data_IF_696409518832
#
_entry.id   IF_696409518832
#
_cell.length_a   1.000
_cell.length_b   1.000
_cell.length_c   1.000
_cell.angle_alpha   90.00
_cell.angle_beta   90.00
_cell.angle_gamma   90.00
#
_symmetry.space_group_name_H-M   'P 1'
#
loop_
_entity.id
_entity.type
_entity.pdbx_description
1 polymer ?
#
# COMPACT_ATOMS: atom_id res chain seq x y z
N UNK A 1 89.76 63.91 -53.48
CA UNK A 1 89.19 65.38 -53.75
C UNK A 1 88.85 65.54 -52.43
N UNK A 2 89.79 66.57 -52.29
CA UNK A 2 89.75 66.90 -50.61
C UNK A 2 88.36 68.10 -50.57
N UNK A 3 87.29 68.22 -49.75
CA UNK A 3 86.52 69.25 -48.91
C UNK A 3 86.83 69.66 -47.78
N UNK A 4 86.51 70.98 -48.07
CA UNK A 4 87.29 72.14 -46.07
C UNK A 4 85.57 72.30 -45.80
N UNK A 5 85.29 72.93 -44.71
CA UNK A 5 83.93 73.32 -43.86
C UNK A 5 84.67 74.49 -43.12
N UNK A 6 84.37 75.72 -43.37
CA UNK A 6 84.81 77.18 -42.63
C UNK A 6 83.64 77.75 -42.54
N UNK A 7 83.34 78.03 -41.06
CA UNK A 7 82.06 79.10 -40.84
C UNK A 7 82.40 80.30 -41.02
N UNK A 8 83.74 80.79 -40.56
CA UNK A 8 84.12 82.06 -40.68
C UNK A 8 85.61 81.88 -41.97
N UNK A 9 85.84 83.14 -42.32
CA UNK A 9 87.03 83.41 -43.32
C UNK A 9 88.35 83.64 -43.09
N UNK A 10 88.41 83.63 -41.35
CA UNK A 10 89.98 83.78 -41.26
C UNK A 10 90.85 82.57 -41.47
N UNK A 11 90.92 82.21 -42.33
CA UNK A 11 92.05 81.58 -43.05
C UNK A 11 93.21 81.63 -43.18
N UNK A 12 94.31 80.94 -43.05
CA UNK A 12 95.77 81.29 -43.24
C UNK A 12 96.04 81.41 -44.96
N UNK A 13 96.31 82.62 -45.67
CA UNK A 13 96.11 83.54 -46.60
C UNK A 13 96.78 82.03 -47.35
N UNK A 14 98.04 81.34 -46.99
CA UNK A 14 98.78 80.04 -48.00
C UNK A 14 97.40 79.28 -48.38
N UNK A 15 96.91 78.75 -47.14
CA UNK A 15 95.47 77.59 -47.98
C UNK A 15 94.12 78.23 -48.42
N UNK A 16 94.23 79.60 -48.58
CA UNK A 16 93.06 80.67 -49.20
C UNK A 16 93.59 80.37 -50.10
N UNK A 17 94.01 80.48 -51.06
CA UNK A 17 94.95 80.74 -52.61
C UNK A 17 94.89 79.67 -52.96
N UNK A 18 94.34 78.48 -52.46
CA UNK A 18 94.61 77.04 -52.94
C UNK A 18 92.71 76.56 -52.73
N UNK A 19 91.89 77.40 -52.28
CA UNK A 19 90.69 77.10 -52.06
C UNK A 19 89.83 77.56 -52.97
N UNK A 20 89.00 77.16 -53.49
CA UNK A 20 87.73 77.71 -54.11
C UNK A 20 86.66 78.26 -53.31
N UNK A 21 86.59 79.35 -52.87
CA UNK A 21 85.79 79.86 -51.76
C UNK A 21 84.16 80.02 -51.90
N UNK A 22 83.60 79.10 -51.68
CA UNK A 22 81.78 78.73 -52.21
C UNK A 22 81.02 79.28 -50.64
N UNK A 23 80.80 80.78 -51.05
CA UNK A 23 79.43 81.07 -49.96
C UNK A 23 78.49 80.45 -49.41
N UNK A 24 77.87 79.97 -48.60
CA UNK A 24 76.72 78.83 -48.13
C UNK A 24 75.69 80.20 -47.56
N UNK A 25 74.69 80.84 -47.77
CA UNK A 25 74.16 81.74 -47.55
C UNK A 25 73.03 81.44 -46.12
N UNK A 26 72.59 81.79 -45.38
CA UNK A 26 71.46 81.19 -44.42
C UNK A 26 70.17 80.62 -45.54
N UNK A 27 69.41 80.22 -44.95
CA UNK A 27 67.81 80.00 -45.58
C UNK A 27 67.14 80.97 -45.12
N UNK A 28 66.13 81.48 -46.08
CA UNK A 28 64.81 81.76 -45.85
C UNK A 28 63.73 81.63 -44.93
N UNK A 29 62.66 81.75 -44.46
CA UNK A 29 61.41 81.19 -43.95
C UNK A 29 60.66 80.01 -44.42
N UNK A 30 60.52 80.51 -45.75
CA UNK A 30 60.09 79.63 -46.26
C UNK A 30 61.00 78.19 -47.00
N UNK A 31 62.33 78.96 -47.28
CA UNK A 31 63.51 77.65 -47.52
C UNK A 31 62.92 76.63 -46.12
N UNK A 32 63.31 77.02 -44.75
CA UNK A 32 63.52 76.13 -43.57
C UNK A 32 62.11 75.49 -43.61
N UNK A 33 61.23 76.31 -44.17
CA UNK A 33 59.59 75.07 -44.11
C UNK A 33 59.84 74.37 -45.11
N UNK A 34 60.10 74.43 -46.48
CA UNK A 34 60.03 73.44 -47.40
C UNK A 34 61.08 72.13 -47.22
N UNK A 35 62.41 72.50 -46.29
CA UNK A 35 63.30 71.54 -45.83
C UNK A 35 62.78 70.59 -44.87
N UNK A 36 62.32 71.78 -44.29
CA UNK A 36 61.61 70.79 -43.04
C UNK A 36 60.97 69.51 -43.53
N UNK A 37 59.64 70.04 -44.45
CA UNK A 37 58.90 69.01 -44.81
C UNK A 37 59.05 67.68 -45.89
N UNK A 38 60.44 68.61 -46.37
CA UNK A 38 61.19 66.96 -47.57
C UNK A 38 61.93 66.21 -46.53
N UNK A 39 62.64 66.86 -45.62
CA UNK A 39 63.83 65.55 -45.27
C UNK A 39 63.71 65.79 -43.65
N UNK A 40 63.85 66.97 -42.84
CA UNK A 40 63.67 67.12 -41.82
C UNK A 40 62.90 65.75 -40.82
N UNK A 41 61.41 66.12 -41.15
CA UNK A 41 59.86 65.63 -40.83
C UNK A 41 60.06 64.15 -40.79
N UNK A 42 60.44 63.95 -42.29
CA UNK A 42 60.25 62.27 -42.33
C UNK A 42 61.74 61.56 -41.53
N UNK A 43 62.91 62.35 -41.51
CA UNK A 43 63.84 61.75 -40.99
C UNK A 43 63.73 61.80 -39.82
N UNK A 44 63.20 62.29 -38.73
CA UNK A 44 63.05 62.76 -37.83
C UNK A 44 61.80 61.65 -37.06
N UNK A 45 60.38 61.37 -38.27
CA UNK A 45 59.70 59.88 -37.51
C UNK A 45 60.20 58.74 -37.94
N UNK A 46 61.14 58.86 -38.80
CA UNK A 46 61.86 57.07 -39.11
C UNK A 46 62.78 57.12 -38.02
N UNK A 47 63.44 58.19 -37.13
CA UNK A 47 64.12 57.96 -36.17
C UNK A 47 63.68 57.24 -34.86
N UNK A 48 62.39 58.11 -34.84
CA UNK A 48 61.53 57.45 -33.64
C UNK A 48 60.34 56.40 -33.78
N UNK A 49 60.67 55.75 -34.67
CA UNK A 49 59.56 54.77 -35.03
C UNK A 49 58.35 55.23 -35.56
N UNK A 50 57.96 56.61 -35.98
CA UNK A 50 56.56 56.65 -36.09
C UNK A 50 56.31 56.44 -37.44
N UNK A 51 55.38 55.79 -37.61
CA UNK A 51 53.88 55.40 -38.61
C UNK A 51 54.21 56.80 -39.15
N UNK A 52 53.60 57.35 -40.68
CA UNK A 52 52.80 58.26 -41.20
C UNK A 52 51.50 58.45 -40.77
N UNK A 53 51.08 57.12 -40.17
CA UNK A 53 49.44 57.47 -40.09
C UNK A 53 49.54 58.12 -37.97
N UNK A 54 50.78 57.94 -37.48
CA UNK A 54 50.79 58.36 -36.22
C UNK A 54 51.34 59.59 -35.89
N UNK A 55 51.79 60.69 -36.46
CA UNK A 55 52.00 61.71 -36.55
C UNK A 55 52.19 62.46 -38.35
N UNK A 56 51.33 64.06 -37.95
CA UNK A 56 51.33 64.69 -39.16
C UNK A 56 51.64 65.81 -38.59
N UNK A 57 52.30 66.55 -38.98
CA UNK A 57 53.06 68.07 -38.57
C UNK A 57 52.40 68.98 -39.85
N UNK A 58 51.42 70.18 -39.46
CA UNK A 58 51.46 70.93 -40.65
C UNK A 58 51.86 71.52 -41.09
N UNK A 59 52.30 72.04 -42.38
CA UNK A 59 52.78 73.46 -42.69
C UNK A 59 52.95 74.70 -42.28
N UNK A 60 51.79 75.07 -41.10
CA UNK A 60 51.68 75.93 -39.97
C UNK A 60 52.32 76.05 -39.05
N UNK A 61 52.45 74.69 -38.46
CA UNK A 61 53.05 74.34 -37.52
C UNK A 61 54.51 74.24 -37.50
N UNK A 62 54.96 73.90 -38.83
CA UNK A 62 56.38 73.65 -39.18
C UNK A 62 57.40 75.46 -39.06
N UNK A 63 56.33 76.77 -39.57
CA UNK A 63 56.44 77.79 -39.72
C UNK A 63 56.79 78.56 -38.40
N UNK A 64 55.52 77.83 -37.65
CA UNK A 64 55.55 78.52 -36.18
C UNK A 64 57.28 77.69 -35.44
N UNK A 65 57.23 77.05 -35.54
CA UNK A 65 58.13 76.54 -34.93
C UNK A 65 59.90 77.20 -35.59
N UNK A 66 59.62 77.26 -36.83
CA UNK A 66 61.18 78.12 -37.28
C UNK A 66 60.98 79.70 -36.65
N UNK A 67 59.75 80.06 -36.85
CA UNK A 67 59.39 81.64 -36.39
C UNK A 67 59.56 81.75 -34.52
N UNK A 68 59.31 81.22 -34.10
CA UNK A 68 59.17 81.17 -32.26
C UNK A 68 60.28 80.15 -31.54
N UNK A 69 60.86 79.02 -32.16
CA UNK A 69 61.56 78.60 -31.39
C UNK A 69 63.15 78.66 -31.87
N UNK A 70 63.28 78.73 -33.39
CA UNK A 70 64.61 78.97 -34.07
C UNK A 70 65.14 80.42 -34.13
N UNK A 71 66.15 80.51 -33.62
CA UNK A 71 67.07 82.07 -34.22
C UNK A 71 68.44 81.51 -34.46
N UNK A 72 68.61 80.98 -35.62
CA UNK A 72 69.90 81.11 -36.38
C UNK A 72 69.38 80.83 -37.82
N UNK A 73 70.68 80.86 -38.58
CA UNK A 73 70.71 81.00 -40.24
C UNK A 73 70.43 79.56 -40.61
N UNK A 74 70.76 78.47 -40.19
CA UNK A 74 70.63 77.34 -40.89
C UNK A 74 69.45 76.32 -40.07
N UNK A 75 69.09 74.60 -39.78
CA UNK A 75 68.01 74.32 -39.65
C UNK A 75 68.41 73.12 -38.30
N UNK A 76 69.08 73.46 -37.38
CA UNK A 76 70.10 72.65 -36.73
C UNK A 76 68.92 72.66 -35.37
N UNK A 77 68.66 73.83 -34.96
CA UNK A 77 67.59 74.36 -34.29
C UNK A 77 66.20 73.70 -34.47
N UNK A 78 66.39 73.64 -35.60
CA UNK A 78 64.74 73.21 -36.68
C UNK A 78 64.98 71.93 -36.28
N UNK A 79 65.66 70.88 -36.63
CA UNK A 79 65.37 69.86 -36.71
C UNK A 79 65.69 69.03 -35.24
N UNK A 80 65.85 69.97 -34.24
CA UNK A 80 66.20 69.46 -32.85
C UNK A 80 64.67 69.70 -32.64
N UNK A 81 63.88 70.49 -32.34
CA UNK A 81 62.19 71.31 -31.79
C UNK A 81 61.95 69.63 -32.57
N UNK A 82 61.89 69.43 -33.83
CA UNK A 82 61.28 68.44 -34.51
C UNK A 82 61.14 66.94 -33.81
N UNK A 83 62.57 66.89 -33.81
CA UNK A 83 63.09 65.03 -32.72
C UNK A 83 62.46 65.26 -31.82
N UNK A 84 62.17 66.44 -30.31
CA UNK A 84 61.51 66.61 -29.20
C UNK A 84 59.78 66.28 -29.64
N UNK A 85 59.42 66.62 -30.83
CA UNK A 85 58.05 66.82 -30.97
C UNK A 85 57.88 65.10 -31.22
N UNK A 86 58.49 64.44 -32.29
CA UNK A 86 58.68 63.20 -32.61
C UNK A 86 58.50 62.17 -31.33
N UNK A 87 59.62 62.37 -30.49
CA UNK A 87 59.89 61.48 -28.94
C UNK A 87 58.71 61.66 -28.43
N UNK A 88 58.02 62.99 -27.91
CA UNK A 88 56.96 62.74 -27.26
C UNK A 88 55.42 62.00 -27.40
N UNK A 89 55.38 62.10 -28.89
CA UNK A 89 54.39 61.54 -30.00
C UNK A 89 54.40 60.14 -29.70
N UNK A 90 55.72 59.48 -30.00
CA UNK A 90 55.98 57.79 -30.05
C UNK A 90 55.68 57.60 -28.58
N UNK A 91 56.06 58.23 -27.55
CA UNK A 91 55.61 57.88 -25.96
C UNK A 91 54.43 57.35 -26.16
N UNK A 92 53.51 58.63 -25.92
CA UNK A 92 51.95 58.55 -26.20
C UNK A 92 51.06 57.66 -26.84
N UNK A 93 51.64 57.15 -28.53
CA UNK A 93 50.97 55.85 -28.79
C UNK A 93 51.54 54.80 -28.24
N UNK A 94 52.52 54.72 -27.43
CA UNK A 94 52.79 52.91 -27.23
C UNK A 94 52.22 52.89 -25.55
N UNK A 95 51.62 54.05 -24.82
CA UNK A 95 51.09 54.29 -23.92
C UNK A 95 49.53 53.77 -24.03
N UNK A 96 49.28 54.07 -24.51
CA UNK A 96 47.74 54.28 -25.74
C UNK A 96 47.56 52.50 -26.37
N UNK A 97 48.37 51.99 -26.66
CA UNK A 97 48.44 50.80 -27.17
C UNK A 97 48.58 49.31 -26.38
N UNK A 98 49.16 50.16 -25.17
CA UNK A 98 49.53 49.09 -24.16
C UNK A 98 47.99 48.98 -22.96
N UNK A 99 47.60 50.21 -22.70
CA UNK A 99 45.98 50.66 -21.96
C UNK A 99 44.80 49.41 -22.84
N UNK A 100 45.41 49.90 -24.26
CA UNK A 100 44.08 49.11 -25.30
C UNK A 100 44.25 47.63 -25.23
N UNK A 101 45.16 47.00 -25.16
CA UNK A 101 45.70 45.79 -24.48
C UNK A 101 45.26 45.10 -23.07
N UNK A 102 45.31 45.72 -22.54
CA UNK A 102 44.87 45.53 -21.19
C UNK A 102 43.17 45.55 -20.95
N UNK A 103 42.62 46.00 -21.42
CA UNK A 103 41.14 46.33 -21.17
C UNK A 103 40.09 45.31 -22.40
N UNK A 104 41.10 44.75 -23.35
CA UNK A 104 40.99 43.84 -24.16
C UNK A 104 40.25 42.41 -23.68
N UNK A 105 41.83 41.80 -22.42
CA UNK A 105 41.97 40.50 -21.92
C UNK A 105 40.91 40.64 -20.64
N UNK A 106 40.73 41.98 -19.85
CA UNK A 106 39.61 41.19 -19.14
C UNK A 106 38.34 41.36 -19.55
N UNK A 107 37.54 41.61 -20.89
CA UNK A 107 36.20 41.74 -21.57
C UNK A 107 35.84 40.19 -21.61
N UNK A 108 37.06 39.24 -22.14
CA UNK A 108 36.69 37.89 -22.33
C UNK A 108 36.35 37.02 -20.89
N UNK A 109 37.04 37.47 -19.85
CA UNK A 109 36.67 36.44 -18.47
C UNK A 109 35.15 36.26 -18.02
N UNK A 110 34.59 38.07 -18.26
CA UNK A 110 33.34 38.52 -18.13
C UNK A 110 32.06 37.78 -18.88
N UNK A 111 32.57 37.35 -19.89
CA UNK A 111 31.84 36.62 -20.99
C UNK A 111 31.62 34.89 -20.30
N UNK A 112 32.30 34.50 -20.02
CA UNK A 112 32.81 32.79 -19.21
C UNK A 112 32.01 32.76 -17.86
N UNK A 113 32.54 33.64 -17.05
CA UNK A 113 31.58 34.11 -15.91
C UNK A 113 30.07 34.27 -15.88
N UNK A 114 29.46 35.02 -16.91
CA UNK A 114 27.72 35.07 -17.03
C UNK A 114 27.77 33.36 -17.68
N UNK A 115 28.00 33.27 -18.48
CA UNK A 115 27.70 31.73 -19.47
C UNK A 115 27.69 30.45 -17.87
N UNK A 116 28.77 30.57 -17.03
CA UNK A 116 28.73 29.47 -16.09
C UNK A 116 27.20 30.08 -15.34
N UNK A 117 27.40 31.17 -15.12
CA UNK A 117 26.04 31.76 -13.79
C UNK A 117 24.95 31.36 -14.14
N UNK A 118 24.41 31.91 -15.78
CA UNK A 118 23.44 31.43 -16.35
C UNK A 118 23.19 29.71 -16.54
N UNK A 119 24.33 29.12 -16.69
CA UNK A 119 24.02 27.42 -16.21
C UNK A 119 23.73 26.91 -15.01
N UNK A 120 23.90 28.10 -13.86
CA UNK A 120 23.71 27.46 -12.56
C UNK A 120 22.31 27.72 -12.36
N UNK A 121 21.84 28.89 -12.57
CA UNK A 121 20.51 29.33 -12.89
C UNK A 121 19.69 28.60 -13.06
N UNK A 122 19.83 27.95 -14.53
CA UNK A 122 19.35 27.03 -14.92
C UNK A 122 18.95 25.44 -14.47
N UNK A 123 20.16 25.11 -13.93
CA UNK A 123 20.08 24.01 -12.70
C UNK A 123 19.30 23.76 -12.06
N UNK A 124 19.41 24.98 -11.21
CA UNK A 124 18.42 25.44 -9.59
C UNK A 124 17.16 25.78 -10.50
N UNK A 125 16.70 26.11 -11.42
CA UNK A 125 15.38 25.93 -12.05
C UNK A 125 14.96 24.88 -12.16
N UNK A 126 15.30 23.77 -12.94
CA UNK A 126 15.05 22.78 -13.43
C UNK A 126 15.02 21.66 -11.80
N UNK A 127 15.87 22.22 -10.45
CA UNK A 127 15.39 21.42 -9.38
C UNK A 127 14.36 21.83 -8.60
N UNK A 128 13.99 22.88 -8.87
CA UNK A 128 12.65 23.69 -8.67
C UNK A 128 11.83 22.96 -8.97
N UNK A 129 11.53 23.23 -10.14
CA UNK A 129 10.43 22.61 -11.08
C UNK A 129 10.15 20.91 -10.87
N UNK A 130 11.41 20.29 -10.93
CA UNK A 130 11.43 18.93 -10.49
C UNK A 130 10.33 18.88 -8.98
N UNK A 131 11.15 19.50 -8.06
CA UNK A 131 10.53 19.14 -6.69
C UNK A 131 9.09 19.58 -6.92
N UNK A 132 8.65 20.80 -7.60
CA UNK A 132 7.41 21.04 -7.17
C UNK A 132 6.38 20.65 -8.37
N UNK A 133 6.83 19.78 -8.91
CA UNK A 133 6.02 18.44 -10.39
C UNK A 133 6.29 17.11 -8.70
N UNK A 134 6.80 16.91 -8.11
CA UNK A 134 7.40 15.77 -7.28
C UNK A 134 6.31 16.21 -6.16
N UNK A 135 5.95 17.06 -5.67
CA UNK A 135 5.12 17.79 -4.53
C UNK A 135 3.79 17.89 -4.91
N UNK A 136 3.49 18.00 -6.19
CA UNK A 136 2.26 17.89 -6.93
C UNK A 136 1.39 16.34 -7.20
N UNK A 137 3.02 15.72 -7.60
CA UNK A 137 2.29 14.17 -7.24
C UNK A 137 2.15 13.38 -5.89
N UNK A 138 3.04 13.84 -4.81
CA UNK A 138 2.48 13.59 -3.38
C UNK A 138 1.22 14.12 -3.29
N UNK A 139 0.53 15.63 -2.95
CA UNK A 139 -0.72 15.74 -3.48
C UNK A 139 -1.85 15.01 -3.90
N UNK A 140 -1.70 14.79 -5.13
CA UNK A 140 -2.48 14.20 -5.60
C UNK A 140 -2.30 12.82 -5.09
N UNK A 141 -1.60 11.71 -4.65
CA UNK A 141 -1.69 10.58 -4.18
C UNK A 141 -2.29 10.91 -2.46
N UNK A 142 -2.09 11.80 -1.93
CA UNK A 142 -2.80 12.03 -0.41
C UNK A 142 -4.14 12.50 -0.78
N UNK A 143 -4.64 12.92 -1.83
CA UNK A 143 -6.58 13.17 -2.08
C UNK A 143 -6.72 12.00 -2.19
N UNK A 144 -6.04 10.82 -3.10
CA UNK A 144 -6.69 10.02 -3.19
C UNK A 144 -6.97 9.00 -2.06
N UNK A 145 -5.47 8.69 -0.83
CA UNK A 145 -6.07 8.28 0.16
C UNK A 145 -6.86 8.63 0.86
N UNK A 146 -7.36 10.15 1.18
CA UNK A 146 -8.16 10.69 1.67
C UNK A 146 -9.38 10.02 1.18
N UNK A 147 -9.85 9.99 -0.45
CA UNK A 147 -10.65 9.30 -0.96
C UNK A 147 -11.08 8.10 -0.23
N UNK A 148 -10.25 7.16 -0.62
CA UNK A 148 -10.11 5.71 -0.44
C UNK A 148 -10.56 5.65 1.66
N UNK A 149 -10.10 6.74 2.65
CA UNK A 149 -10.06 6.60 3.96
C UNK A 149 -11.45 7.04 3.89
N UNK A 150 -12.61 7.42 3.26
CA UNK A 150 -13.71 8.61 3.63
C UNK A 150 -14.55 6.91 2.91
N UNK A 151 -14.47 6.62 1.97
CA UNK A 151 -15.27 5.34 1.91
C UNK A 151 -14.94 3.88 2.20
N UNK A 152 -13.90 3.68 3.09
CA UNK A 152 -13.97 2.64 4.07
C UNK A 152 -14.32 2.99 5.21
N UNK A 153 -14.28 4.29 5.57
CA UNK A 153 -15.01 4.57 6.84
C UNK A 153 -16.41 4.50 6.96
N UNK A 154 -16.97 4.65 5.76
CA UNK A 154 -18.51 4.92 5.27
C UNK A 154 -18.91 3.25 5.74
N UNK A 155 -18.24 2.54 4.44
CA UNK A 155 -18.37 0.78 5.02
C UNK A 155 -18.31 0.61 6.17
N UNK A 156 -17.40 0.87 7.16
CA UNK A 156 -17.38 0.61 8.39
C UNK A 156 -18.49 0.71 9.17
N UNK A 157 -19.05 2.14 9.36
CA UNK A 157 -20.04 2.39 9.58
C UNK A 157 -21.43 1.62 9.49
N UNK A 158 -21.93 1.05 7.85
CA UNK A 158 -22.60 0.32 7.57
C UNK A 158 -22.68 -1.25 8.31
N UNK A 159 -20.96 -1.65 8.03
CA UNK A 159 -20.81 -3.18 9.03
C UNK A 159 -21.18 -3.33 10.32
N UNK A 160 -21.17 -1.91 11.15
CA UNK A 160 -21.76 -2.10 12.46
C UNK A 160 -22.92 -1.58 12.60
N UNK A 161 -23.82 -1.00 11.71
CA UNK A 161 -25.34 -1.01 11.25
C UNK A 161 -25.61 -2.28 11.34
N UNK A 162 -25.53 -3.12 10.34
CA UNK A 162 -26.05 -4.41 10.22
C UNK A 162 -25.44 -5.89 11.13
N UNK A 163 -24.19 -5.68 11.63
CA UNK A 163 -24.54 -5.98 13.04
C UNK A 163 -25.11 -6.04 13.83
N UNK A 164 -25.37 -4.64 14.34
CA UNK A 164 -26.43 -4.33 15.04
C UNK A 164 -27.69 -4.81 15.05
N UNK A 165 -28.09 -4.66 13.97
CA UNK A 165 -29.54 -5.44 13.42
C UNK A 165 -29.35 -7.27 13.20
N UNK A 166 -28.31 -7.74 13.06
CA UNK A 166 -28.06 -9.30 13.43
C UNK A 166 -28.32 -9.62 14.44
N UNK A 167 -27.93 -8.85 15.28
CA UNK A 167 -27.94 -8.91 16.89
C UNK A 167 -29.71 -8.63 17.64
N UNK A 168 -30.21 -8.26 16.80
CA UNK A 168 -31.46 -7.80 17.33
C UNK A 168 -32.55 -8.68 17.36
N UNK A 169 -32.02 -9.22 15.43
CA UNK A 169 -32.82 -10.81 14.80
C UNK A 169 -32.19 -11.61 15.86
N UNK A 170 -31.19 -12.20 16.06
CA UNK A 170 -30.67 -12.78 16.88
C UNK A 170 -31.56 -12.60 18.15
N UNK A 171 -31.77 -11.75 19.09
CA UNK A 171 -32.35 -11.61 19.86
C UNK A 171 -33.43 -12.03 19.80
N UNK A 172 -34.78 -11.59 19.20
CA UNK A 172 -35.82 -11.91 18.52
C UNK A 172 -35.93 -13.39 18.33
N UNK A 173 -34.70 -14.05 17.43
CA UNK A 173 -35.05 -15.51 17.70
C UNK A 173 -35.07 -16.36 18.98
N UNK A 174 -33.96 -15.65 19.47
CA UNK A 174 -33.71 -16.28 21.07
C UNK A 174 -35.13 -16.38 21.97
N UNK A 175 -35.90 -15.26 22.12
CA UNK A 175 -37.05 -15.28 22.65
C UNK A 175 -37.78 -16.29 22.19
N UNK A 176 -38.13 -16.41 20.77
CA UNK A 176 -39.40 -16.99 20.41
C UNK A 176 -39.19 -18.84 19.90
N UNK A 177 -37.55 -19.07 20.53
CA UNK A 177 -37.45 -20.49 21.03
C UNK A 177 -37.62 -20.59 22.69
N UNK A 178 -37.48 -19.13 23.18
CA UNK A 178 -37.85 -19.66 24.55
C UNK A 178 -39.18 -20.04 24.78
N UNK A 179 -39.87 -18.99 24.08
CA UNK A 179 -41.36 -19.45 24.05
C UNK A 179 -42.09 -20.47 23.63
N UNK A 180 -41.40 -21.31 22.47
CA UNK A 180 -41.47 -22.49 22.04
C UNK A 180 -40.63 -23.78 22.91
N UNK A 181 -39.89 -23.42 23.90
CA UNK A 181 -39.59 -24.61 24.87
C UNK A 181 -40.33 -24.65 26.17
N UNK A 182 -40.70 -23.45 26.17
CA UNK A 182 -41.88 -23.45 27.47
C UNK A 182 -43.45 -23.76 26.85
N UNK A 183 -43.59 -23.90 25.56
CA UNK A 183 -44.92 -24.24 25.63
C UNK A 183 -44.49 -25.79 25.21
N UNK A 184 -43.54 -26.39 24.70
CA UNK A 184 -43.37 -27.98 24.49
C UNK A 184 -42.85 -28.36 25.95
N UNK A 185 -42.72 -28.07 26.86
CA UNK A 185 -42.51 -28.26 28.28
C UNK A 185 -44.07 -28.50 28.96
N UNK A 186 -44.79 -27.61 28.86
CA UNK A 186 -45.88 -27.70 28.96
C UNK A 186 -46.94 -28.70 28.80
N UNK A 187 -46.83 -29.04 26.84
CA UNK A 187 -47.53 -30.09 26.33
C UNK A 187 -46.98 -31.42 27.00
N UNK A 188 -45.85 -31.46 27.08
CA UNK A 188 -44.97 -32.66 27.75
C UNK A 188 -45.56 -33.30 29.16
N UNK A 189 -45.63 -31.98 29.85
CA UNK A 189 -46.81 -31.85 31.42
C UNK A 189 -47.87 -32.65 30.98
N UNK A 190 -48.76 -32.34 30.22
CA UNK A 190 -50.02 -33.08 30.10
C UNK A 190 -50.19 -34.22 29.10
N UNK A 191 -49.68 -34.44 28.41
CA UNK A 191 -48.74 -36.05 28.02
C UNK A 191 -48.68 -36.94 29.02
N UNK A 192 -47.97 -36.24 30.46
CA UNK A 192 -47.63 -37.10 31.40
C UNK A 192 -48.98 -36.75 32.45
N UNK A 193 -49.49 -36.55 32.54
CA UNK A 193 -50.95 -36.60 33.63
C UNK A 193 -51.70 -37.30 32.93
N UNK A 194 -51.91 -36.96 31.53
CA UNK A 194 -52.87 -38.56 30.66
C UNK A 194 -52.41 -38.96 31.05
N UNK A 195 -51.40 -39.34 31.19
CA UNK A 195 -50.75 -41.26 30.60
C UNK A 195 -51.10 -41.63 32.39
N UNK A 196 -50.16 -40.77 33.44
CA UNK A 196 -51.33 -40.85 34.82
C UNK A 196 -52.55 -41.50 34.89
N UNK A 197 -53.41 -40.69 34.57
CA UNK A 197 -55.05 -40.77 34.65
C UNK A 197 -55.29 -42.46 33.67
N UNK A 198 -54.28 -42.29 32.96
CA UNK A 198 -55.03 -43.87 31.97
C UNK A 198 -54.22 -45.28 32.85
N UNK A 199 -53.23 -44.95 33.29
CA UNK A 199 -52.61 -46.14 34.07
C UNK A 199 -53.72 -46.39 35.27
N UNK A 200 -54.28 -45.22 36.15
CA UNK A 200 -54.97 -45.34 37.31
C UNK A 200 -56.09 -46.52 36.37
N UNK A 201 -56.79 -45.83 35.50
CA UNK A 201 -58.31 -46.27 34.97
C UNK A 201 -58.19 -47.54 34.19
N UNK A 202 -56.86 -48.03 33.76
CA UNK A 202 -56.55 -49.60 33.48
C UNK A 202 -56.23 -50.41 34.41
N UNK A 203 -55.70 -49.75 35.69
CA UNK A 203 -55.43 -50.78 36.50
C UNK A 203 -57.46 -50.64 37.35
N UNK A 204 -58.13 -49.96 37.54
CA UNK A 204 -59.21 -50.28 37.50
C UNK A 204 -59.99 -50.99 37.19
N UNK A 205 -59.99 -51.03 35.34
CA UNK A 205 -60.41 -52.15 34.75
C UNK A 205 -59.87 -53.13 34.54
N UNK A 206 -59.03 -53.54 35.20
CA UNK A 206 -58.05 -54.85 35.08
C UNK A 206 -59.28 -55.73 36.12
N UNK A 207 -59.58 -55.04 37.13
CA UNK A 207 -60.30 -55.86 38.25
C UNK A 207 -61.55 -55.98 37.91
N UNK A 208 -61.97 -56.09 36.48
CA UNK A 208 -63.26 -56.51 35.95
C UNK A 208 -63.33 -58.56 35.92
N UNK A 209 -64.39 -59.05 36.23
CA UNK A 209 -64.60 -60.24 35.61
C UNK A 209 -64.54 -60.98 34.29
N UNK A 210 -64.52 -59.75 33.68
CA UNK A 210 -65.01 -60.29 32.00
C UNK A 210 -63.49 -60.56 31.50
N UNK A 211 -63.11 -62.00 31.09
CA UNK A 211 -61.88 -62.39 30.74
C UNK A 211 -61.44 -61.24 29.60
N UNK A 212 -62.10 -61.01 28.42
CA UNK A 212 -62.01 -60.40 27.11
C UNK A 212 -61.32 -59.06 27.88
N UNK A 213 -62.17 -57.89 28.65
CA UNK A 213 -61.57 -57.49 29.13
C UNK A 213 -60.44 -57.22 30.57
N UNK A 214 -59.78 -58.54 30.72
CA UNK A 214 -58.81 -58.50 31.66
C UNK A 214 -58.03 -59.30 30.51
N UNK A 215 -57.95 -59.65 29.72
CA UNK A 215 -56.81 -59.94 28.25
C UNK A 215 -56.44 -58.41 27.55
N UNK A 216 -57.57 -57.31 27.61
CA UNK A 216 -56.79 -56.34 26.80
C UNK A 216 -56.37 -55.42 27.48
N UNK A 217 -56.58 -55.60 28.56
CA UNK A 217 -55.78 -54.82 29.87
C UNK A 217 -54.60 -55.42 30.36
N UNK A 218 -54.64 -56.66 30.17
CA UNK A 218 -53.15 -57.71 30.80
C UNK A 218 -52.27 -57.20 29.68
N UNK A 219 -52.24 -57.24 28.07
CA UNK A 219 -51.91 -56.67 26.53
C UNK A 219 -51.39 -55.36 27.00
N UNK A 220 -52.39 -54.30 27.32
CA UNK A 220 -51.70 -52.91 27.10
C UNK A 220 -50.91 -52.49 28.53
N UNK A 221 -51.18 -53.40 29.50
CA UNK A 221 -49.79 -53.12 30.77
C UNK A 221 -48.62 -53.88 30.19
N UNK A 222 -48.65 -55.49 29.27
CA UNK A 222 -47.40 -55.72 29.10
C UNK A 222 -46.80 -54.65 27.66
N UNK A 223 -47.63 -54.35 27.13
CA UNK A 223 -46.68 -53.34 26.34
C UNK A 223 -46.08 -52.18 27.18
N UNK A 224 -46.80 -51.70 27.55
CA UNK A 224 -46.34 -50.49 28.48
C UNK A 224 -45.29 -51.03 29.23
N UNK A 225 -44.98 -51.95 29.61
CA UNK A 225 -43.74 -52.99 30.13
C UNK A 225 -42.64 -52.98 29.44
N UNK A 226 -42.92 -53.54 28.21
CA UNK A 226 -42.29 -53.64 26.51
C UNK A 226 -41.36 -52.17 26.70
N UNK A 227 -42.39 -51.65 26.56
CA UNK A 227 -41.91 -49.58 25.93
C UNK A 227 -40.95 -49.13 27.04
N UNK A 228 -41.65 -49.53 28.08
CA UNK A 228 -40.53 -48.80 29.04
C UNK A 228 -38.99 -49.53 29.28
N UNK A 229 -39.16 -50.96 28.82
CA UNK A 229 -37.69 -51.46 28.78
C UNK A 229 -36.97 -50.81 27.63
N UNK A 230 -37.95 -50.95 26.40
CA UNK A 230 -37.10 -50.45 25.34
C UNK A 230 -36.59 -48.82 25.25
N UNK A 231 -37.16 -47.84 26.12
CA UNK A 231 -36.90 -46.08 26.60
C UNK A 231 -35.61 -46.26 27.35
N UNK A 232 -35.66 -47.23 28.43
CA UNK A 232 -34.72 -47.50 29.20
C UNK A 232 -33.02 -47.76 28.35
N UNK A 233 -33.40 -48.81 27.38
CA UNK A 233 -32.36 -49.41 26.12
C UNK A 233 -31.65 -48.11 25.45
N UNK A 234 -32.21 -47.43 25.12
CA UNK A 234 -32.36 -46.52 24.12
C UNK A 234 -31.51 -45.26 24.64
N UNK A 235 -32.17 -44.77 26.34
CA UNK A 235 -31.59 -43.79 26.89
C UNK A 235 -30.35 -44.03 27.69
N UNK A 236 -30.04 -45.75 27.81
CA UNK A 236 -28.63 -46.24 28.64
C UNK A 236 -29.42 -45.96 30.51
N UNK A 237 -30.48 -45.51 30.81
CA UNK A 237 -31.46 -45.40 31.97
C UNK A 237 -31.29 -46.76 32.69
N UNK A 238 -30.79 -46.64 34.13
CA UNK A 238 -31.02 -47.64 35.24
C UNK A 238 -32.37 -47.89 35.08
N UNK A 239 -32.84 -49.44 35.00
CA UNK A 239 -34.24 -49.91 34.87
C UNK A 239 -33.83 -50.58 36.77
N UNK A 240 -35.22 -50.13 37.27
CA UNK A 240 -35.33 -50.30 38.71
C UNK A 240 -36.96 -51.49 38.36
N UNK A 241 -36.94 -52.65 37.86
CA UNK A 241 -37.91 -53.48 37.73
C UNK A 241 -37.69 -54.79 37.35
N UNK A 242 -38.62 -55.48 38.35
CA UNK A 242 -38.54 -57.18 38.75
C UNK A 242 -38.84 -57.71 37.31
N UNK A 243 -38.39 -58.15 36.33
CA UNK A 243 -38.69 -58.76 35.01
C UNK A 243 -38.17 -60.20 35.16
N UNK A 244 -37.81 -61.09 36.21
CA UNK A 244 -37.60 -62.65 36.46
C UNK A 244 -38.16 -63.25 36.81
N UNK A 245 -39.63 -62.62 37.28
CA UNK A 245 -41.04 -64.04 37.75
C UNK A 245 -42.00 -63.17 36.34
N UNK A 246 -42.42 -64.36 35.47
CA UNK A 246 -42.85 -63.92 34.45
C UNK A 246 -44.60 -64.44 34.63
N UNK A 247 -44.30 -65.15 35.81
CA UNK A 247 -45.95 -66.04 36.81
C UNK A 247 -46.20 -64.50 37.40
N UNK A 248 -46.01 -64.14 37.78
CA UNK A 248 -45.81 -62.73 38.46
C UNK A 248 -46.50 -61.76 37.85
N UNK A 249 -46.53 -61.41 36.58
CA UNK A 249 -46.33 -60.13 35.63
C UNK A 249 -48.12 -60.33 35.58
N UNK A 250 -48.60 -59.28 35.12
CA UNK A 250 -50.02 -58.74 34.80
C UNK A 250 -50.56 -59.75 33.80
N UNK A 251 -49.50 -59.75 32.47
CA UNK A 251 -50.43 -60.86 31.74
C UNK A 251 -49.90 -62.47 31.92
N UNK A 252 -48.58 -62.46 32.77
CA UNK A 252 -48.77 -64.36 33.58
C UNK A 252 -50.18 -64.41 34.41
N UNK A 253 -50.61 -63.40 35.57
CA UNK A 253 -51.56 -63.79 36.10
C UNK A 253 -52.53 -64.03 35.11
N UNK A 254 -53.06 -63.28 34.14
CA UNK A 254 -54.78 -63.67 32.92
C UNK A 254 -53.92 -65.08 32.43
N UNK A 255 -52.74 -65.40 32.32
CA UNK A 255 -52.34 -66.51 31.34
C UNK A 255 -52.68 -67.86 32.02
N UNK A 256 -52.39 -68.12 33.41
CA UNK A 256 -52.06 -68.81 34.09
C UNK A 256 -53.23 -68.72 35.17
N UNK A 257 -54.47 -67.85 35.00
CA UNK A 257 -55.41 -67.96 35.76
C UNK A 257 -56.85 -67.55 35.07
N UNK A 258 -57.43 -66.63 34.66
CA UNK A 258 -58.26 -66.48 33.81
C UNK A 258 -58.65 -67.01 32.32
N UNK A 259 -57.45 -67.02 31.60
CA UNK A 259 -56.89 -67.08 30.56
C UNK A 259 -57.02 -68.67 30.03
N UNK A 260 -56.18 -69.09 31.46
CA UNK A 260 -56.07 -70.59 31.28
C UNK A 260 -57.39 -71.33 31.21
N UNK A 261 -58.65 -71.06 32.04
CA UNK A 261 -60.00 -71.02 32.26
C UNK A 261 -60.90 -71.09 30.96
N UNK A 262 -60.70 -69.94 30.21
CA UNK A 262 -61.08 -70.22 29.02
C UNK A 262 -60.50 -70.13 27.66
N UNK A 263 -59.25 -70.37 27.77
CA UNK A 263 -58.43 -70.82 26.58
C UNK A 263 -57.95 -71.88 26.45
N UNK A 264 -57.82 -72.37 27.85
CA UNK A 264 -56.62 -73.61 27.67
C UNK A 264 -57.02 -75.02 26.81
N UNK A 265 -57.85 -75.07 26.21
CA UNK A 265 -58.11 -75.86 25.04
C UNK A 265 -57.85 -75.52 23.69
N UNK A 266 -57.21 -74.23 23.68
CA UNK A 266 -56.77 -73.71 22.43
C UNK A 266 -55.06 -73.76 22.38
N UNK A 267 -55.05 -74.32 21.31
CA UNK A 267 -53.56 -74.50 20.75
C UNK A 267 -52.71 -73.63 20.19
N UNK A 268 -52.89 -72.57 20.15
CA UNK A 268 -52.54 -71.28 20.06
C UNK A 268 -52.82 -70.46 21.32
N UNK A 269 -53.47 -70.92 22.36
CA UNK A 269 -53.16 -70.08 23.49
C UNK A 269 -51.96 -71.26 24.45
N UNK A 270 -51.79 -72.33 24.06
CA UNK A 270 -51.14 -73.13 24.56
C UNK A 270 -49.27 -72.64 24.01
N UNK A 271 -49.48 -72.15 22.78
CA UNK A 271 -48.40 -71.87 22.35
C UNK A 271 -47.23 -70.37 22.88
N UNK A 272 -48.53 -69.49 23.77
CA UNK A 272 -47.99 -68.23 24.18
C UNK A 272 -46.93 -68.31 25.05
N UNK A 273 -47.07 -69.61 25.88
CA UNK A 273 -46.33 -69.45 27.05
C UNK A 273 -44.59 -69.67 27.22
N UNK A 274 -44.11 -70.17 26.13
CA UNK A 274 -43.09 -70.47 25.92
C UNK A 274 -42.30 -68.81 25.12
N UNK A 275 -43.47 -68.05 24.58
CA UNK A 275 -42.12 -66.98 23.77
C UNK A 275 -42.67 -65.83 24.65
N UNK A 276 -44.06 -65.78 25.96
CA UNK A 276 -43.71 -65.38 26.89
C UNK A 276 -42.81 -65.34 28.15
N UNK A 277 -42.24 -66.49 28.33
CA UNK A 277 -41.24 -66.67 29.04
C UNK A 277 -39.54 -66.15 28.42
N UNK A 278 -39.60 -66.24 26.74
CA UNK A 278 -38.86 -65.71 26.01
C UNK A 278 -38.79 -64.40 26.03
N UNK A 279 -39.62 -63.40 26.36
CA UNK A 279 -39.71 -62.43 26.70
C UNK A 279 -38.97 -61.44 27.65
N UNK A 280 -39.67 -62.65 28.70
CA UNK A 280 -38.86 -62.26 30.46
C UNK A 280 -37.42 -62.35 30.29
N UNK A 281 -36.85 -63.71 29.81
CA UNK A 281 -35.56 -64.38 30.08
C UNK A 281 -34.59 -63.03 28.93
N UNK A 282 -35.22 -62.13 27.84
CA UNK A 282 -34.64 -61.11 26.84
C UNK A 282 -34.68 -60.10 27.79
N UNK A 283 -36.33 -59.53 28.26
CA UNK A 283 -36.00 -58.63 28.93
C UNK A 283 -34.89 -58.48 29.82
N UNK A 284 -34.94 -60.00 31.15
CA UNK A 284 -33.79 -59.75 31.97
C UNK A 284 -32.30 -59.60 31.84
N UNK A 285 -31.90 -59.94 30.04
CA UNK A 285 -30.72 -59.87 29.65
C UNK A 285 -29.99 -58.64 28.86
N UNK A 286 -31.51 -58.07 28.94
CA UNK A 286 -31.31 -56.50 28.31
C UNK A 286 -31.16 -55.39 29.45
N UNK A 287 -31.95 -55.84 30.55
CA UNK A 287 -31.27 -55.08 32.08
C UNK A 287 -30.36 -55.33 32.43
N UNK A 288 -29.58 -56.65 32.33
CA UNK A 288 -28.21 -56.63 32.60
C UNK A 288 -27.16 -55.98 31.84
N UNK A 289 -27.21 -56.13 30.58
CA UNK A 289 -26.79 -55.56 29.39
C UNK A 289 -26.47 -53.92 29.59
N UNK A 290 -28.06 -53.64 29.72
CA UNK A 290 -27.87 -51.76 30.06
C UNK A 290 -27.14 -51.48 31.26
N UNK A 291 -27.12 -52.09 32.06
CA UNK A 291 -26.28 -51.98 33.82
C UNK A 291 -25.03 -52.20 33.51
N UNK A 292 -24.28 -52.91 32.25
CA UNK A 292 -23.24 -53.51 31.71
C UNK A 292 -22.88 -52.19 31.05
N UNK A 293 -23.51 -51.22 30.60
CA UNK A 293 -23.57 -50.60 29.12
C UNK A 293 -22.99 -50.44 27.65
N UNK A 294 -23.40 -52.02 27.65
CA UNK A 294 -22.77 -52.89 26.75
C UNK A 294 -23.79 -52.46 25.61
N UNK A 295 -23.51 -51.34 24.86
CA UNK A 295 -24.89 -50.72 23.66
C UNK A 295 -24.69 -51.61 22.57
N UNK A 296 -24.25 -52.50 21.92
CA UNK A 296 -24.24 -53.19 20.64
C UNK A 296 -25.27 -54.71 21.50
N UNK A 297 -25.10 -55.18 22.58
CA UNK A 297 -25.80 -56.01 23.12
C UNK A 297 -27.02 -55.44 23.74
N UNK A 298 -27.28 -54.30 23.90
CA UNK A 298 -28.27 -53.81 24.80
C UNK A 298 -29.60 -53.44 23.23
N UNK A 299 -29.07 -52.58 21.61
CA UNK A 299 -29.34 -52.57 20.96
C UNK A 299 -30.23 -54.21 20.20
N UNK A 300 -29.03 -55.38 20.03
CA UNK A 300 -29.55 -56.47 19.68
C UNK A 300 -31.18 -57.01 20.89
N UNK A 301 -30.52 -57.12 21.88
CA UNK A 301 -31.93 -57.66 23.01
C UNK A 301 -33.12 -56.77 22.58
N UNK A 302 -32.86 -55.43 22.81
CA UNK A 302 -33.79 -54.64 22.49
C UNK A 302 -34.83 -55.25 21.15
N UNK A 303 -34.10 -55.21 19.87
CA UNK A 303 -35.30 -55.45 18.73
C UNK A 303 -35.19 -57.17 19.18
N UNK A 304 -34.47 -57.68 19.56
CA UNK A 304 -35.39 -59.02 20.41
C UNK A 304 -36.50 -58.83 20.96
N UNK A 305 -36.69 -57.97 21.94
CA UNK A 305 -37.65 -58.09 22.43
C UNK A 305 -38.64 -57.51 21.81
N UNK A 306 -38.48 -56.99 20.86
CA UNK A 306 -39.55 -56.37 20.02
C UNK A 306 -40.46 -57.01 19.30
N UNK A 307 -39.57 -57.68 18.44
CA UNK A 307 -40.08 -59.20 18.06
C UNK A 307 -40.39 -60.42 18.76
N UNK A 308 -40.43 -60.86 19.72
CA UNK A 308 -41.04 -61.39 20.77
C UNK A 308 -42.17 -60.82 20.99
N UNK A 309 -42.26 -59.48 21.69
CA UNK A 309 -43.85 -58.85 21.61
C UNK A 309 -44.32 -59.08 20.51
N UNK A 310 -44.19 -58.80 19.31
CA UNK A 310 -45.30 -59.05 18.06
C UNK A 310 -45.65 -60.56 17.93
N UNK A 311 -44.79 -61.31 18.24
CA UNK A 311 -45.41 -62.49 18.23
C UNK A 311 -46.47 -62.83 19.17
N UNK A 312 -46.56 -62.34 20.29
CA UNK A 312 -47.53 -62.79 21.26
C UNK A 312 -48.69 -62.16 21.15
N UNK A 313 -48.76 -60.85 20.84
CA UNK A 313 -49.75 -60.12 20.32
C UNK A 313 -50.16 -60.57 19.08
N UNK A 314 -49.69 -60.83 18.33
CA UNK A 314 -50.55 -61.35 16.68
C UNK A 314 -51.04 -62.88 17.00
N UNK A 315 -50.61 -63.74 18.06
CA UNK A 315 -51.37 -65.08 18.68
C UNK A 315 -52.25 -64.93 19.83
N UNK A 316 -52.33 -63.51 20.33
CA UNK A 316 -53.40 -62.99 21.27
C UNK A 316 -54.53 -62.82 20.61
N UNK A 317 -54.11 -61.98 19.53
CA UNK A 317 -55.18 -60.87 18.52
C UNK A 317 -55.61 -62.36 17.60
N UNK A 318 -55.67 -63.29 17.71
CA UNK A 318 -56.04 -64.50 16.31
C UNK A 318 -57.07 -65.35 17.69
N UNK A 319 -56.60 -65.41 18.87
CA UNK A 319 -57.14 -65.88 19.79
C UNK A 319 -58.51 -64.96 20.21
N UNK A 320 -58.46 -63.89 20.25
CA UNK A 320 -59.31 -63.20 20.67
C UNK A 320 -60.25 -62.90 19.14
N UNK A 321 -60.05 -62.86 17.99
CA UNK A 321 -60.78 -62.97 17.25
C UNK A 321 -61.93 -64.12 16.83
N UNK A 322 -61.88 -65.55 17.79
CA UNK A 322 -62.31 -66.61 18.22
C UNK A 322 -63.28 -66.28 19.30
N UNK A 323 -63.16 -65.15 20.01
CA UNK A 323 -64.39 -64.99 21.13
C UNK A 323 -65.37 -64.19 20.50
N UNK A 324 -66.57 -65.32 20.55
CA UNK A 324 -68.42 -64.26 19.92
C UNK A 324 -68.36 -63.13 20.01
#
# INVERSE_FOLDING_TARGET
>A
MFVATANTLNIPAPLMDRMEIIRLSGYTEDEKVSIAERYLVPKQMAANGLKPEECAISESALRDIVRYYTREAGVRSLERELGNLARKTARITHEIEELTHSLRDQSSDVGADMARSVHRAQRVGALVTNTGNTLGQVGAMLTEVRAVTGEQTGLMRQLTSDADRQRQDAGQAAELLQVLVQRFAATMTLIRDAREQLETGVTAVSKSSDAAVTLRVSLAMHYQWIGALLAAAQKQERVDMDVSNFHGCFFGKWYFGAGAQHFGSDAGFAGVDSVHQDVHRTGQSLVEAIRAGDAARTAELASRLEGLSDTITDRLEALMRQIP
#
